data_IF_709542690744
#
_entry.id   IF_709542690744
#
_cell.length_a   1.000
_cell.length_b   1.000
_cell.length_c   1.000
_cell.angle_alpha   90.00
_cell.angle_beta   90.00
_cell.angle_gamma   90.00
#
_symmetry.space_group_name_H-M   'P 1'
#
loop_
_entity.id
_entity.type
_entity.pdbx_description
1 polymer ?
#
# COMPACT_ATOMS: atom_id res chain seq x y z
N UNK A 1 8.22 -1.56 -9.49
CA UNK A 1 6.70 -1.16 -9.40
C UNK A 1 6.10 -2.13 -8.44
N UNK A 2 5.04 -1.58 -6.84
CA UNK A 2 4.82 -2.27 -5.95
C UNK A 2 3.14 -1.77 -6.62
N UNK A 3 2.48 -2.74 -6.75
CA UNK A 3 1.00 -3.07 -7.23
C UNK A 3 -0.05 -3.69 -6.19
N UNK A 4 -0.74 -2.84 -5.42
CA UNK A 4 -1.69 -3.52 -4.36
C UNK A 4 -3.14 -3.36 -4.36
N UNK A 5 -3.89 -4.32 -4.59
CA UNK A 5 -5.11 -4.63 -4.63
C UNK A 5 -6.18 -5.29 -4.14
N UNK A 6 -7.49 -4.96 -3.30
CA UNK A 6 -7.98 -5.39 -2.32
C UNK A 6 -9.29 -5.85 -2.25
N UNK A 7 -9.59 -6.74 -3.03
CA UNK A 7 -11.12 -6.76 -3.03
C UNK A 7 -12.46 -7.74 -1.64
N UNK A 8 -10.89 -8.94 -1.27
CA UNK A 8 -11.64 -9.54 -0.61
C UNK A 8 -11.57 -9.71 1.05
N UNK A 9 -12.06 -8.10 1.51
CA UNK A 9 -12.31 -7.67 2.88
C UNK A 9 -13.37 -8.58 3.31
N UNK A 10 -12.90 -9.14 4.62
CA UNK A 10 -14.21 -9.60 5.73
C UNK A 10 -15.42 -8.51 5.91
N UNK A 11 -15.20 -7.21 5.81
CA UNK A 11 -15.93 -6.65 6.45
C UNK A 11 -16.38 -5.75 4.27
N UNK A 12 -17.57 -5.58 4.29
CA UNK A 12 -17.53 -4.32 2.87
C UNK A 12 -16.39 -4.67 1.66
N UNK A 13 -16.80 -5.69 1.10
CA UNK A 13 -15.86 -5.87 0.17
C UNK A 13 -16.26 -5.68 -1.26
N UNK A 14 -14.80 -5.36 -2.35
CA UNK A 14 -14.94 -4.59 -3.20
C UNK A 14 -14.75 -5.85 -3.90
N UNK A 15 -14.88 -4.98 -5.19
CA UNK A 15 -15.09 -5.90 -6.90
C UNK A 15 -13.64 -5.36 -8.00
N UNK A 16 -13.58 -3.47 -7.60
CA UNK A 16 -12.26 -3.17 -8.67
C UNK A 16 -11.20 -3.29 -8.64
N UNK A 17 -10.80 -3.24 -7.55
CA UNK A 17 -9.94 -3.20 -6.92
C UNK A 17 -8.11 -4.20 -7.74
N UNK A 18 -8.92 -5.21 -7.39
CA UNK A 18 -7.89 -6.72 -8.45
C UNK A 18 -8.25 -6.24 -9.65
N UNK A 19 -8.71 -6.17 -10.53
CA UNK A 19 -8.98 -5.66 -11.91
C UNK A 19 -8.24 -4.63 -12.40
N UNK A 20 -8.60 -3.21 -11.50
CA UNK A 20 -7.68 -2.16 -11.75
C UNK A 20 -5.56 -2.52 -11.43
N UNK A 21 -5.35 -3.04 -10.63
CA UNK A 21 -4.30 -3.81 -10.82
C UNK A 21 -3.67 -4.83 -11.36
N UNK A 22 -4.66 -5.91 -12.15
CA UNK A 22 -4.13 -6.53 -13.43
C UNK A 22 -4.19 -4.99 -14.64
N UNK A 23 -5.26 -4.55 -14.86
CA UNK A 23 -4.62 -3.16 -16.03
C UNK A 23 -3.26 -2.33 -15.74
N UNK A 24 -3.44 -2.02 -14.39
CA UNK A 24 -1.90 -1.82 -14.50
C UNK A 24 -0.86 -2.33 -15.25
N UNK A 25 -0.72 -3.45 -14.08
CA UNK A 25 0.51 -4.57 -14.41
C UNK A 25 0.42 -4.81 -16.16
N UNK A 26 -0.62 -4.59 -16.86
CA UNK A 26 -0.91 -4.76 -18.31
C UNK A 26 0.12 -3.72 -18.76
N UNK A 27 -0.15 -2.47 -18.55
CA UNK A 27 -0.18 -0.98 -18.85
C UNK A 27 1.24 -0.98 -18.72
N UNK A 28 2.01 -1.48 -17.51
CA UNK A 28 3.37 -1.16 -16.78
C UNK A 28 4.18 -2.16 -18.41
N UNK A 29 3.59 -3.62 -18.01
CA UNK A 29 4.25 -4.53 -19.12
C UNK A 29 4.47 -4.23 -20.50
N UNK A 30 3.14 -4.04 -21.09
CA UNK A 30 3.15 -4.24 -22.36
C UNK A 30 2.97 -2.97 -23.01
N UNK A 31 2.95 -1.93 -22.98
CA UNK A 31 2.91 -0.53 -23.19
C UNK A 31 4.26 0.60 -22.59
N UNK A 32 4.72 0.08 -21.41
CA UNK A 32 6.16 0.64 -21.24
C UNK A 32 7.30 -0.01 -20.89
N UNK A 33 6.87 -1.39 -21.34
CA UNK A 33 8.03 -2.39 -21.12
C UNK A 33 8.86 -2.95 -19.82
N UNK A 34 8.39 -2.45 -18.25
CA UNK A 34 8.41 -2.86 -17.61
C UNK A 34 9.04 -4.56 -17.19
N UNK A 35 9.57 -5.07 -16.79
CA UNK A 35 10.23 -6.42 -16.98
C UNK A 35 9.20 -6.72 -15.52
N UNK A 36 8.44 -7.79 -15.85
CA UNK A 36 7.48 -8.80 -14.50
C UNK A 36 8.12 -9.16 -13.44
N UNK A 37 9.21 -9.40 -13.82
CA UNK A 37 10.51 -9.17 -12.38
C UNK A 37 10.45 -8.06 -11.66
N UNK A 38 10.20 -6.81 -12.07
CA UNK A 38 10.62 -5.74 -11.60
C UNK A 38 8.82 -5.48 -10.96
N UNK A 39 8.11 -5.92 -11.14
CA UNK A 39 6.71 -5.60 -10.40
C UNK A 39 6.49 -6.76 -9.49
N UNK A 40 5.86 -6.25 -8.26
CA UNK A 40 5.34 -6.75 -6.87
C UNK A 40 4.28 -6.68 -6.86
N UNK A 41 3.48 -8.01 -7.19
CA UNK A 41 1.92 -7.60 -6.63
C UNK A 41 1.64 -8.48 -5.10
N UNK A 42 0.72 -7.34 -5.00
CA UNK A 42 -0.02 -7.87 -3.63
C UNK A 42 -1.75 -8.26 -4.24
N UNK A 43 -2.12 -8.94 -3.88
CA UNK A 43 -3.61 -9.02 -4.30
C UNK A 43 -4.37 -9.95 -3.66
N UNK A 44 -5.42 -9.01 -2.82
CA UNK A 44 -6.24 -9.53 -2.15
C UNK A 44 -7.78 -10.34 -2.81
N UNK A 45 -7.73 -11.62 -3.52
CA UNK A 45 -8.04 -11.93 -3.94
C UNK A 45 -8.69 -13.21 -3.47
N UNK A 46 -10.03 -13.91 -3.50
CA UNK A 46 -10.39 -15.38 -2.95
C UNK A 46 -9.10 -16.77 -3.01
N UNK A 47 -8.00 -16.71 -4.25
CA UNK A 47 -7.36 -17.44 -4.12
C UNK A 47 -6.08 -17.03 -3.06
N UNK A 48 -5.89 -15.50 -2.54
CA UNK A 48 -4.88 -15.43 -1.94
C UNK A 48 -5.33 -14.30 -0.53
N UNK A 49 -6.40 -15.07 0.71
CA UNK A 49 -6.75 -14.65 1.24
C UNK A 49 -5.79 -15.64 3.19
N UNK A 50 -5.11 -16.05 2.51
CA UNK A 50 -4.82 -16.68 3.67
C UNK A 50 -2.89 -15.89 4.25
N UNK A 51 -2.53 -15.19 5.40
CA UNK A 51 -1.61 -14.62 5.63
C UNK A 51 -0.53 -14.51 5.21
N UNK A 52 -0.17 -16.52 5.19
CA UNK A 52 0.94 -17.17 5.06
C UNK A 52 1.32 -17.26 3.56
N UNK A 53 0.50 -16.28 2.21
CA UNK A 53 0.33 -15.98 0.96
C UNK A 53 1.28 -14.88 1.20
N UNK A 54 2.48 -14.74 0.04
CA UNK A 54 3.28 -14.09 0.22
C UNK A 54 2.73 -13.07 -0.81
N UNK A 55 1.78 -13.22 -1.56
CA UNK A 55 0.92 -11.80 -2.41
C UNK A 55 -0.59 -11.06 -1.51
N UNK A 56 -0.74 -12.21 -0.09
CA UNK A 56 -1.88 -11.71 0.58
C UNK A 56 -1.35 -9.87 1.18
N UNK A 57 -2.41 -9.01 0.85
CA UNK A 57 -1.87 -7.54 1.27
C UNK A 57 -2.30 -7.34 2.58
N UNK A 58 -1.68 -8.47 3.25
CA UNK A 58 -1.68 -7.66 4.80
C UNK A 58 -1.19 -6.45 5.28
N UNK A 59 -0.82 -5.94 6.15
CA UNK A 59 -0.29 -5.17 6.90
C UNK A 59 1.37 -5.01 6.35
N UNK A 60 1.80 -6.09 6.95
CA UNK A 60 2.81 -6.81 7.30
C UNK A 60 3.67 -6.92 5.31
N UNK A 61 2.70 -7.40 4.43
CA UNK A 61 3.48 -7.30 3.39
C UNK A 61 3.80 -6.30 2.71
N UNK A 62 2.63 -5.41 2.18
CA UNK A 62 2.29 -4.15 1.94
C UNK A 62 3.72 -3.44 2.70
N UNK A 63 3.80 -3.05 3.90
CA UNK A 63 5.17 -2.21 4.38
C UNK A 63 6.55 -3.28 4.38
N UNK A 64 6.24 -4.63 3.95
CA UNK A 64 7.48 -5.47 3.35
C UNK A 64 8.26 -4.85 2.12
N UNK A 65 7.00 -4.68 1.20
CA UNK A 65 7.03 -4.64 -0.03
C UNK A 65 7.78 -3.17 -0.20
N UNK A 66 7.02 -2.32 0.18
CA UNK A 66 7.27 -0.73 0.09
C UNK A 66 8.98 -0.53 0.84
N UNK A 67 9.34 -0.97 1.85
CA UNK A 67 10.68 -0.96 2.31
C UNK A 67 11.85 -1.82 1.66
N UNK A 68 11.39 -2.97 1.18
CA UNK A 68 12.26 -3.73 -0.19
C UNK A 68 12.68 -2.75 -1.01
N UNK A 69 11.80 -1.60 -1.27
CA UNK A 69 12.34 -0.76 -2.25
C UNK A 69 13.47 -0.30 -2.07
N UNK A 70 13.50 0.08 -0.72
CA UNK A 70 15.02 1.17 -0.33
C UNK A 70 15.97 0.22 -0.16
N UNK A 71 16.05 -1.48 -0.08
CA UNK A 71 17.19 -1.95 -0.15
C UNK A 71 17.99 -2.69 -1.30
N UNK A 72 16.20 -2.66 -2.43
CA UNK A 72 16.80 -3.80 -3.52
C UNK A 72 17.87 -3.25 -4.72
N UNK A 73 19.11 -3.96 -4.56
CA UNK A 73 19.91 -3.63 -5.16
C UNK A 73 19.85 -3.05 -6.81
N UNK A 74 18.75 -4.14 -7.54
CA UNK A 74 18.34 -3.72 -8.98
C UNK A 74 17.32 -3.00 -9.30
N UNK A 75 17.11 -1.97 -8.41
CA UNK A 75 16.67 -0.24 -8.22
C UNK A 75 17.74 0.64 -8.16
N UNK A 76 18.58 1.28 -9.79
CA UNK A 76 19.22 2.71 -9.50
C UNK A 76 18.67 3.55 -8.92
N UNK A 77 19.55 4.81 -8.26
CA UNK A 77 19.75 5.93 -7.99
C UNK A 77 19.00 6.87 -9.01
N UNK A 78 17.41 7.21 -8.90
CA UNK A 78 16.70 8.01 -9.91
C UNK A 78 16.15 6.96 -10.99
N UNK A 79 15.72 5.59 -10.57
CA UNK A 79 15.23 4.92 -11.54
C UNK A 79 13.92 5.40 -11.02
N UNK A 80 12.73 5.08 -11.89
CA UNK A 80 11.63 5.48 -11.76
C UNK A 80 10.81 4.42 -10.77
N UNK A 81 9.81 4.58 -9.82
CA UNK A 81 9.07 4.30 -8.52
C UNK A 81 8.14 4.39 -9.22
N UNK A 82 7.12 3.21 -9.42
CA UNK A 82 5.73 3.34 -9.51
C UNK A 82 4.88 2.45 -8.31
N UNK A 83 4.51 2.94 -7.21
CA UNK A 83 3.94 2.52 -6.27
C UNK A 83 1.86 2.67 -6.28
N UNK A 84 1.21 1.76 -6.64
CA UNK A 84 0.14 1.93 -7.36
C UNK A 84 -1.11 0.98 -6.00
N UNK A 85 -2.01 1.93 -5.24
CA UNK A 85 -3.38 1.29 -4.22
C UNK A 85 -4.51 1.13 -4.38
N UNK A 86 -5.14 0.32 -4.90
CA UNK A 86 -6.68 0.19 -4.93
C UNK A 86 -7.55 -0.75 -3.96
N UNK A 87 -8.08 -0.34 -2.74
CA UNK A 87 -8.22 -0.38 -1.88
C UNK A 87 -9.73 0.35 -1.20
N UNK A 88 -9.61 0.06 0.38
CA UNK A 88 -10.39 0.77 0.97
C UNK A 88 -9.46 2.03 1.71
N UNK A 89 -9.94 2.99 2.05
CA UNK A 89 -9.22 3.91 3.11
C UNK A 89 -10.39 4.54 3.94
N UNK A 90 -9.78 4.74 4.89
CA UNK A 90 -10.02 5.13 6.19
C UNK A 90 -9.72 6.65 7.05
N UNK A 91 -10.26 6.53 8.10
CA UNK A 91 -9.55 7.86 8.73
C UNK A 91 -9.53 7.45 10.57
N UNK A 92 -8.78 7.66 11.49
CA UNK A 92 -9.05 7.67 12.70
C UNK A 92 -9.11 9.47 13.02
N UNK A 93 -9.94 9.37 14.52
CA UNK A 93 -9.49 10.85 15.09
C UNK A 93 -8.38 11.35 15.62
N UNK A 94 -7.51 12.14 16.07
CA UNK A 94 -6.51 12.33 16.85
C UNK A 94 -6.59 11.66 17.84
N UNK A 95 -4.97 11.54 18.43
CA UNK A 95 -4.99 10.79 19.62
C UNK A 95 -5.71 11.95 20.78
N UNK A 96 -6.56 11.71 21.95
CA UNK A 96 -6.60 12.95 22.83
C UNK A 96 -5.54 13.33 23.47
N UNK A 97 -4.31 12.75 23.58
CA UNK A 97 -3.49 13.85 24.36
C UNK A 97 -2.39 14.61 23.52
N UNK A 98 -2.75 14.07 22.25
CA UNK A 98 -2.16 15.27 21.13
C UNK A 98 -2.83 16.44 20.98
N UNK A 99 -2.71 17.57 22.17
CA UNK A 99 -3.53 18.77 22.07
C UNK A 99 -2.95 20.08 20.95
N UNK A 100 -2.86 19.28 19.98
CA UNK A 100 -2.61 19.89 18.57
C UNK A 100 -4.03 19.89 17.88
N UNK A 101 -4.53 21.10 17.00
CA UNK A 101 -5.59 20.94 16.53
C UNK A 101 -5.63 20.08 14.94
N UNK A 102 -5.47 18.69 15.59
CA UNK A 102 -4.69 18.04 14.10
C UNK A 102 -6.26 17.22 13.55
N UNK A 103 -6.21 17.61 12.35
CA UNK A 103 -6.70 16.97 11.23
C UNK A 103 -6.71 15.33 11.19
N UNK A 104 -7.88 14.79 10.78
CA UNK A 104 -7.73 13.32 11.23
C UNK A 104 -7.05 12.64 10.26
N UNK A 105 -6.25 11.69 10.96
CA UNK A 105 -5.51 10.74 10.18
C UNK A 105 -6.14 9.98 9.21
N UNK A 106 -5.58 10.00 7.67
CA UNK A 106 -6.24 9.43 6.95
C UNK A 106 -5.35 7.76 6.65
N UNK A 107 -6.08 6.82 6.58
CA UNK A 107 -5.42 5.44 6.55
C UNK A 107 -5.62 4.76 5.15
N UNK A 108 -4.62 3.66 4.50
CA UNK A 108 -4.47 2.80 3.89
C UNK A 108 -5.09 1.46 4.42
N UNK A 109 -6.22 0.21 4.45
CA UNK A 109 -6.41 -0.81 4.93
C UNK A 109 -6.28 -1.99 4.41
N UNK A 110 -5.31 -2.82 5.13
CA UNK A 110 -5.12 -3.88 4.73
C UNK A 110 -5.66 -5.07 5.15
N UNK A 111 -5.96 -6.08 4.32
CA UNK A 111 -6.89 -7.04 4.39
C UNK A 111 -7.41 -7.31 5.50
N UNK A 112 -6.29 -7.79 6.36
CA UNK A 112 -6.23 -7.97 7.88
C UNK A 112 -6.45 -7.41 9.07
N UNK A 113 -7.21 -6.06 8.47
CA UNK A 113 -7.35 -5.07 9.72
C UNK A 113 -8.45 -5.25 10.53
N UNK A 114 -8.87 -6.23 10.07
CA UNK A 114 -10.16 -6.79 11.19
C UNK A 114 -9.90 -8.18 11.92
N UNK A 115 -8.87 -8.62 11.96
CA UNK A 115 -7.72 -9.13 12.77
C UNK A 115 -7.47 -9.43 13.55
N UNK A 116 -7.53 -9.90 14.86
CA UNK A 116 -7.44 -9.68 16.33
C UNK A 116 -5.93 -10.49 16.70
N UNK A 117 -4.87 -9.01 16.89
CA UNK A 117 -3.36 -9.63 17.30
C UNK A 117 -3.45 -10.16 18.64
N UNK A 118 -2.40 -11.13 19.17
CA UNK A 118 -2.09 -11.07 20.55
C UNK A 118 -2.38 -10.93 21.59
N UNK A 119 -2.37 -9.13 21.35
CA UNK A 119 -3.26 -7.90 22.99
C UNK A 119 -4.46 -7.75 22.41
N UNK A 120 -5.18 -8.59 21.56
CA UNK A 120 -6.55 -8.43 21.67
C UNK A 120 -6.69 -7.63 20.74
N UNK A 121 -6.35 -6.58 20.13
CA UNK A 121 -6.15 -5.24 19.41
C UNK A 121 -6.30 -5.62 18.02
N UNK A 122 -7.09 -4.83 16.84
CA UNK A 122 -7.32 -5.11 15.45
C UNK A 122 -5.82 -4.78 14.84
N UNK A 123 -5.02 -5.48 14.01
CA UNK A 123 -4.85 -4.76 13.18
C UNK A 123 -4.41 -3.82 12.54
N UNK A 124 -4.13 -2.48 13.16
CA UNK A 124 -3.75 -1.08 12.62
C UNK A 124 -3.85 -0.71 10.82
N UNK A 125 -4.48 0.05 10.38
CA UNK A 125 -4.56 0.91 9.09
C UNK A 125 -3.44 0.79 9.01
N UNK A 126 -2.28 1.57 7.38
CA UNK A 126 -1.67 2.10 7.60
C UNK A 126 -1.87 3.58 7.37
N UNK A 127 -1.15 4.39 7.92
CA UNK A 127 -1.37 6.08 8.55
C UNK A 127 -0.53 6.45 7.19
N UNK A 128 -1.54 7.68 6.66
CA UNK A 128 -0.85 8.81 5.55
C UNK A 128 0.52 9.34 6.55
N UNK A 129 0.96 9.48 7.93
CA UNK A 129 2.11 9.94 8.55
C UNK A 129 3.37 8.26 7.81
N UNK A 130 2.75 7.24 8.12
CA UNK A 130 3.57 6.11 8.17
C UNK A 130 3.87 5.54 6.51
N UNK A 131 3.26 6.07 5.69
CA UNK A 131 3.65 6.05 4.42
C UNK A 131 4.36 7.31 3.99
N UNK A 132 4.11 8.15 4.50
CA UNK A 132 4.83 9.51 3.94
C UNK A 132 6.55 9.27 4.76
N UNK A 133 6.34 8.51 5.63
CA UNK A 133 7.95 8.08 6.19
C UNK A 133 8.28 7.41 5.16
N UNK A 134 7.59 6.51 4.96
CA UNK A 134 8.68 5.23 4.14
C UNK A 134 8.75 5.49 2.66
N UNK A 135 7.70 6.43 2.16
CA UNK A 135 8.31 7.24 0.67
C UNK A 135 9.30 8.19 0.57
N UNK A 136 10.25 8.86 2.05
CA UNK A 136 10.56 9.84 2.47
C UNK A 136 12.15 9.19 2.51
N UNK A 137 12.42 7.91 3.10
CA UNK A 137 13.49 6.67 3.16
C UNK A 137 13.21 5.97 1.97
N UNK A 138 12.52 6.10 0.98
CA UNK A 138 12.63 5.29 -0.27
C UNK A 138 13.22 6.43 -1.05
N UNK A 139 13.01 7.69 -1.02
CA UNK A 139 13.07 8.70 -1.74
C UNK A 139 15.02 8.97 -1.31
N UNK A 140 15.09 9.01 -0.03
CA UNK A 140 16.76 9.26 -0.29
C UNK A 140 17.56 8.48 -0.21
N UNK A 141 17.15 7.20 -0.53
CA UNK A 141 17.67 5.69 -0.83
C UNK A 141 18.01 5.88 -2.28
N UNK A 142 16.68 6.28 -2.98
CA UNK A 142 16.52 5.73 -4.81
C UNK A 142 16.55 6.90 -4.97
N UNK A 143 16.38 8.37 -4.79
CA UNK A 143 16.23 9.34 -5.43
C UNK A 143 14.92 9.74 -6.00
N UNK A 144 14.02 11.02 -6.35
CA UNK A 144 12.55 11.14 -6.10
C UNK A 144 11.82 11.14 -7.10
N UNK A 145 12.17 10.15 -7.81
CA UNK A 145 11.57 9.58 -9.10
C UNK A 145 10.53 8.81 -8.68
N UNK A 146 9.68 8.95 -7.75
CA UNK A 146 8.24 8.01 -6.81
C UNK A 146 7.25 8.80 -7.85
N UNK A 147 6.03 7.92 -7.96
CA UNK A 147 5.06 8.20 -8.43
C UNK A 147 3.94 7.02 -7.41
N UNK A 148 3.23 7.88 -6.83
CA UNK A 148 2.47 6.96 -6.17
C UNK A 148 0.96 7.34 -6.88
N UNK A 149 0.13 6.05 -6.55
CA UNK A 149 -1.16 6.44 -7.55
C UNK A 149 -2.23 5.94 -5.81
N UNK A 150 -3.49 6.57 -5.97
CA UNK A 150 -3.93 5.98 -5.18
C UNK A 150 -5.53 5.70 -4.99
N UNK A 151 -6.20 4.88 -5.30
CA UNK A 151 -7.18 4.97 -5.57
C UNK A 151 -8.36 4.10 -4.62
N UNK A 152 -8.60 5.26 -3.50
CA UNK A 152 -9.16 4.80 -2.04
C UNK A 152 -9.94 5.98 -1.61
N UNK A 153 -10.81 6.06 -1.35
CA UNK A 153 -11.19 7.28 -0.29
C UNK A 153 -10.54 7.77 0.96
N UNK A 154 -10.70 8.89 0.92
CA UNK A 154 -9.74 9.48 1.76
C UNK A 154 -8.45 9.33 1.89
N UNK A 155 -8.03 9.94 0.80
CA UNK A 155 -5.92 10.13 0.02
C UNK A 155 -5.43 11.35 0.34
N UNK A 156 -6.57 12.17 0.95
CA UNK A 156 -6.35 13.69 0.92
C UNK A 156 -4.69 14.27 1.55
N UNK A 157 -4.49 13.23 2.49
CA UNK A 157 -3.37 13.42 3.58
C UNK A 157 -1.91 13.03 3.13
N UNK A 158 -1.86 12.37 2.12
CA UNK A 158 -0.54 11.52 1.34
C UNK A 158 0.36 13.04 0.58
N UNK A 159 -0.55 13.43 0.10
CA UNK A 159 0.33 15.02 -0.38
C UNK A 159 0.67 16.13 0.66
N UNK A 160 0.73 16.02 1.53
CA UNK A 160 1.39 17.18 2.91
C UNK A 160 2.05 16.26 3.45
#
# INVERSE_FOLDING_TARGET
AVLIGINEYPSYPLRGCVPDIQLMEKFLTEDLGVPSNRIQLLVGSKDHTSVDDPLCPSRVHIIDALLSLITNSEIAYNDNIIIYYSGHGSYYPPHPEEDSETDYIETLSPIDRDTLGEDGKHVPDISDRELNTILSLICRAKGHRITVILDCCHASGVSR
#
